data_IF_388135921944
#
_entry.id   IF_388135921944
#
_cell.length_a   1.000
_cell.length_b   1.000
_cell.length_c   1.000
_cell.angle_alpha   90.00
_cell.angle_beta   90.00
_cell.angle_gamma   90.00
#
_symmetry.space_group_name_H-M   'P 1'
#
loop_
_entity.id
_entity.type
_entity.pdbx_description
1 polymer ?
#
# COMPACT_ATOMS: atom_id res chain seq x y z
N UNK A 1 -35.64 -36.81 -28.00
CA UNK A 1 -34.13 -36.94 -27.83
C UNK A 1 -33.21 -35.74 -27.94
N UNK A 2 -32.53 -35.52 -26.82
CA UNK A 2 -31.37 -34.16 -26.44
C UNK A 2 -31.30 -33.30 -27.14
N UNK A 3 -31.93 -32.27 -26.41
CA UNK A 3 -31.53 -30.63 -26.34
C UNK A 3 -31.30 -29.64 -24.53
N UNK A 4 -30.45 -30.60 -24.16
CA UNK A 4 -30.45 -30.13 -22.46
C UNK A 4 -29.01 -29.69 -22.45
N UNK A 5 -27.92 -30.53 -22.84
CA UNK A 5 -26.88 -30.61 -22.06
C UNK A 5 -25.97 -29.69 -22.61
N UNK A 6 -26.05 -28.74 -23.71
CA UNK A 6 -25.03 -27.72 -23.82
C UNK A 6 -25.58 -26.46 -22.84
N UNK A 7 -26.55 -26.29 -22.25
CA UNK A 7 -26.47 -25.09 -21.12
C UNK A 7 -25.71 -25.75 -19.79
N UNK A 8 -25.59 -26.97 -19.47
CA UNK A 8 -25.70 -27.71 -18.19
C UNK A 8 -24.04 -26.81 -18.29
N UNK A 9 -23.57 -27.77 -19.35
CA UNK A 9 -21.75 -27.51 -19.99
C UNK A 9 -21.18 -25.87 -19.42
N UNK A 10 -22.05 -24.93 -19.78
CA UNK A 10 -21.67 -23.87 -20.00
C UNK A 10 -21.56 -23.24 -18.48
N UNK A 11 -22.66 -23.71 -17.78
CA UNK A 11 -23.01 -23.07 -16.30
C UNK A 11 -21.27 -23.61 -15.84
N UNK A 12 -20.75 -25.22 -16.10
CA UNK A 12 -20.46 -25.51 -15.03
C UNK A 12 -18.94 -25.10 -15.19
N UNK A 13 -18.63 -24.93 -16.86
CA UNK A 13 -17.16 -24.08 -16.91
C UNK A 13 -17.23 -22.56 -16.25
N UNK A 14 -18.32 -22.07 -16.03
CA UNK A 14 -18.45 -20.60 -15.30
C UNK A 14 -18.11 -21.24 -14.20
N UNK A 15 -18.75 -21.95 -13.57
CA UNK A 15 -18.49 -22.10 -12.07
C UNK A 15 -17.00 -21.87 -11.71
N UNK A 16 -16.58 -23.21 -12.77
CA UNK A 16 -14.95 -23.78 -12.21
C UNK A 16 -13.80 -22.64 -12.83
N UNK A 17 -14.25 -21.85 -13.91
CA UNK A 17 -13.28 -20.38 -13.70
C UNK A 17 -13.66 -19.95 -12.68
N UNK A 18 -14.65 -19.63 -12.14
CA UNK A 18 -15.01 -18.69 -10.65
C UNK A 18 -14.32 -19.77 -9.25
N UNK A 19 -14.28 -20.50 -9.85
CA UNK A 19 -13.26 -21.14 -8.53
C UNK A 19 -11.65 -20.84 -8.73
N UNK A 20 -11.49 -20.77 -9.77
CA UNK A 20 -9.66 -21.12 -10.09
C UNK A 20 -9.45 -19.54 -9.92
N UNK A 21 -10.24 -18.71 -10.72
CA UNK A 21 -10.31 -17.47 -10.00
C UNK A 21 -10.11 -16.59 -8.78
N UNK A 22 -10.49 -17.55 -7.33
CA UNK A 22 -9.98 -16.98 -5.93
C UNK A 22 -8.61 -16.84 -5.97
N UNK A 23 -8.02 -15.28 -6.01
CA UNK A 23 -7.31 -15.13 -5.36
C UNK A 23 -7.14 -15.14 -4.03
N UNK A 24 -5.84 -15.26 -2.98
CA UNK A 24 -5.96 -15.43 -2.07
C UNK A 24 -6.62 -14.55 -1.19
N UNK A 25 -7.10 -14.20 -0.55
CA UNK A 25 -7.65 -13.38 0.07
C UNK A 25 -6.26 -13.32 1.20
N UNK A 26 -5.77 -11.75 1.26
CA UNK A 26 -4.89 -11.71 2.45
C UNK A 26 -5.38 -11.05 3.36
N UNK A 27 -5.29 -11.85 4.23
CA UNK A 27 -5.85 -11.90 5.64
C UNK A 27 -5.53 -10.35 6.62
N UNK A 28 -4.57 -9.99 6.08
CA UNK A 28 -3.69 -8.88 7.04
C UNK A 28 -3.71 -7.57 6.13
N UNK A 29 -4.64 -6.93 6.25
CA UNK A 29 -4.29 -5.43 5.83
C UNK A 29 -4.42 -4.15 7.20
N UNK A 30 -4.13 -3.21 6.79
CA UNK A 30 -4.25 -2.30 7.93
C UNK A 30 -5.23 -1.33 7.82
N UNK A 31 -6.36 -1.54 8.85
CA UNK A 31 -7.26 0.03 8.72
C UNK A 31 -7.15 0.95 9.61
N UNK A 32 -8.24 2.05 9.25
CA UNK A 32 -8.86 2.91 10.05
C UNK A 32 -9.45 2.85 11.31
N UNK A 33 -8.30 2.62 12.67
CA UNK A 33 -8.55 2.32 14.08
C UNK A 33 -7.73 1.44 14.48
N UNK A 34 -6.91 0.96 13.47
CA UNK A 34 -5.46 -0.28 14.32
C UNK A 34 -4.65 0.70 14.95
N UNK A 35 -3.87 -0.04 16.17
CA UNK A 35 -3.02 0.58 16.89
C UNK A 35 -1.63 0.07 16.17
N UNK A 36 -1.00 0.92 16.27
CA UNK A 36 0.39 0.50 15.44
C UNK A 36 1.81 0.68 16.57
N UNK A 37 2.70 0.43 16.75
CA UNK A 37 3.66 0.45 17.58
C UNK A 37 5.22 0.37 16.58
N UNK A 38 5.73 0.85 16.49
CA UNK A 38 7.05 0.91 15.36
C UNK A 38 8.70 0.22 16.40
N UNK A 39 9.54 -0.86 15.67
CA UNK A 39 10.72 -1.37 15.75
C UNK A 39 11.57 -0.24 15.21
N UNK A 40 12.66 -0.27 15.66
CA UNK A 40 13.70 0.39 14.47
C UNK A 40 14.21 -0.69 13.83
N UNK A 41 14.65 -0.61 12.50
CA UNK A 41 15.47 -1.65 11.73
C UNK A 41 16.62 -1.34 10.67
N UNK A 42 17.12 -1.31 9.68
CA UNK A 42 18.04 -1.00 9.37
C UNK A 42 17.79 -0.07 8.50
N UNK A 43 19.11 1.20 8.35
CA UNK A 43 18.93 1.94 8.20
C UNK A 43 18.85 3.49 9.27
N UNK A 44 19.85 4.45 8.98
CA UNK A 44 19.64 5.60 10.03
C UNK A 44 19.81 7.05 8.96
N UNK A 45 19.55 8.11 9.37
CA UNK A 45 18.04 8.66 9.98
C UNK A 45 16.99 7.86 8.96
N UNK A 46 15.94 7.50 9.41
CA UNK A 46 14.80 7.24 8.92
C UNK A 46 14.22 6.37 7.87
N UNK A 47 15.43 4.90 7.93
CA UNK A 47 15.23 3.86 7.14
C UNK A 47 14.26 3.08 7.17
N UNK A 48 14.06 1.84 7.54
CA UNK A 48 13.28 0.67 7.43
C UNK A 48 12.66 0.81 8.93
N UNK A 49 11.43 1.04 9.30
CA UNK A 49 10.56 0.41 10.20
C UNK A 49 9.57 -0.96 10.29
N UNK A 50 9.58 -1.89 11.22
CA UNK A 50 8.95 -2.36 11.85
C UNK A 50 7.57 -2.11 12.12
N UNK A 51 6.91 -1.95 11.44
CA UNK A 51 4.86 -1.83 11.87
C UNK A 51 4.40 -2.49 12.67
N UNK A 52 4.31 -2.84 13.46
CA UNK A 52 3.35 -3.94 14.58
C UNK A 52 2.38 -3.76 14.39
N UNK A 53 1.29 -4.30 13.95
CA UNK A 53 -0.27 -3.55 14.10
C UNK A 53 -0.98 -5.02 15.03
N UNK A 54 -1.55 -3.86 15.41
CA UNK A 54 -2.36 -4.57 16.60
C UNK A 54 -1.55 -5.53 17.92
N UNK A 55 -0.82 -4.85 18.30
CA UNK A 55 0.61 -5.43 18.94
C UNK A 55 -0.21 -6.22 20.09
N UNK A 56 0.02 -7.31 20.50
CA UNK A 56 -0.62 -8.35 21.60
C UNK A 56 -2.39 -8.64 21.18
N UNK A 57 -2.76 -8.48 20.21
CA UNK A 57 -3.87 -9.11 19.84
C UNK A 57 -3.90 -10.61 19.13
N UNK A 58 -5.18 -11.18 19.06
CA UNK A 58 -5.03 -12.68 18.42
C UNK A 58 -4.87 -12.20 16.70
N UNK A 59 -5.15 -10.87 16.59
CA UNK A 59 -4.89 -10.75 15.04
C UNK A 59 -3.26 -10.18 14.98
N UNK A 60 -2.65 -10.15 15.72
CA UNK A 60 -1.35 -9.11 15.58
C UNK A 60 -0.72 -9.29 14.51
N UNK A 61 0.02 -8.76 13.75
CA UNK A 61 1.35 -8.76 12.58
C UNK A 61 2.15 -8.02 12.15
N UNK A 62 2.78 -7.99 11.53
CA UNK A 62 3.71 -6.73 11.18
C UNK A 62 4.58 -7.30 9.76
N UNK A 63 4.82 -5.63 9.33
CA UNK A 63 5.27 -5.33 7.80
C UNK A 63 6.48 -4.51 8.23
N UNK A 64 7.57 -4.20 6.73
CA UNK A 64 7.98 -3.15 6.81
C UNK A 64 7.43 -1.77 6.18
N UNK A 65 8.17 -0.71 6.88
CA UNK A 65 7.55 0.44 5.92
C UNK A 65 8.72 1.55 5.92
N UNK A 66 8.18 2.80 5.62
CA UNK A 66 9.39 3.65 5.14
C UNK A 66 8.20 5.07 5.64
N UNK A 67 8.93 6.24 6.22
CA UNK A 67 8.54 7.46 6.37
C UNK A 67 8.44 8.16 4.79
N UNK A 68 7.63 8.93 4.72
CA UNK A 68 6.95 9.94 3.98
C UNK A 68 7.70 11.54 4.16
N UNK A 69 7.23 11.71 5.12
CA UNK A 69 8.00 13.03 5.35
C UNK A 69 9.33 12.66 6.01
N UNK A 70 10.22 13.92 5.95
CA UNK A 70 11.98 14.16 6.83
C UNK A 70 11.74 14.41 8.01
N UNK A 71 10.74 15.71 8.07
CA UNK A 71 10.50 16.49 9.37
C UNK A 71 10.02 16.01 10.24
N UNK A 72 8.42 14.91 10.53
CA UNK A 72 8.25 14.15 11.34
C UNK A 72 8.76 13.05 11.69
N UNK A 73 8.50 12.46 12.74
CA UNK A 73 9.04 11.93 13.27
C UNK A 73 8.52 10.72 14.32
N UNK A 74 8.83 9.67 13.75
CA UNK A 74 8.20 8.79 14.86
C UNK A 74 8.96 8.16 16.17
N UNK A 75 8.25 7.40 17.24
CA UNK A 75 8.93 7.19 18.67
C UNK A 75 8.74 5.66 18.75
N UNK A 76 9.65 5.18 19.28
CA UNK A 76 9.47 3.46 19.38
C UNK A 76 8.97 3.06 20.65
N UNK A 77 8.35 4.55 21.69
CA UNK A 77 7.63 4.07 22.89
C UNK A 77 6.16 4.05 22.63
N UNK A 78 5.54 5.03 21.95
CA UNK A 78 4.00 5.13 21.47
C UNK A 78 3.72 4.18 20.87
N UNK A 79 2.31 4.10 21.27
CA UNK A 79 1.41 3.63 19.93
C UNK A 79 0.31 4.77 19.58
N UNK A 80 0.66 4.37 18.16
CA UNK A 80 -0.47 5.43 16.82
C UNK A 80 -1.44 4.47 16.20
N UNK A 81 -2.26 5.56 16.67
CA UNK A 81 -3.53 5.25 15.86
C UNK A 81 -3.45 5.35 14.31
N UNK A 82 -4.10 4.33 13.57
CA UNK A 82 -4.42 4.91 11.76
C UNK A 82 -5.48 5.35 11.95
N UNK A 83 -5.23 7.10 11.61
CA UNK A 83 -6.43 7.86 11.43
C UNK A 83 -7.16 7.73 10.27
N UNK A 84 -6.20 7.35 9.28
CA UNK A 84 -6.48 7.21 7.56
C UNK A 84 -5.75 6.60 6.97
N UNK A 85 -6.46 5.63 5.73
CA UNK A 85 -5.65 4.71 5.02
C UNK A 85 -5.78 5.33 3.82
N UNK A 86 -5.23 6.21 3.39
CA UNK A 86 -5.18 7.40 2.08
C UNK A 86 -4.16 7.08 1.23
N UNK A 87 -4.41 8.12 -0.06
CA UNK A 87 -3.34 8.56 -0.86
C UNK A 87 -2.02 9.66 -0.84
N UNK A 88 -2.48 9.92 0.22
CA UNK A 88 -1.70 11.42 0.85
C UNK A 88 -1.40 10.96 1.80
N UNK A 89 0.04 12.44 2.12
CA UNK A 89 0.66 12.26 3.43
C UNK A 89 -0.47 13.64 4.28
N UNK A 90 -0.31 13.87 5.40
CA UNK A 90 -0.91 14.46 6.06
C UNK A 90 0.04 15.71 6.65
N UNK A 91 -0.41 17.14 6.82
CA UNK A 91 0.29 18.18 7.54
C UNK A 91 1.55 18.18 7.01
N UNK A 92 1.77 18.39 5.74
CA UNK A 92 2.81 18.56 4.89
C UNK A 92 3.15 19.79 4.35
N UNK A 93 3.78 20.86 4.08
CA UNK A 93 3.73 22.15 4.05
C UNK A 93 3.99 22.49 2.56
N UNK A 94 3.12 23.26 1.93
CA UNK A 94 2.89 23.65 0.05
C UNK A 94 5.00 23.81 0.01
N UNK A 95 5.74 23.95 0.42
CA UNK A 95 7.12 24.42 0.50
C UNK A 95 7.76 22.93 -0.13
N UNK A 96 7.38 21.80 0.00
CA UNK A 96 7.95 20.62 -0.10
C UNK A 96 7.11 19.25 -0.30
N UNK A 97 6.18 19.92 -0.94
CA UNK A 97 5.24 18.73 -1.90
C UNK A 97 3.52 18.97 -1.64
N UNK A 98 3.50 19.39 -0.26
CA UNK A 98 2.05 19.62 0.06
C UNK A 98 1.45 20.20 -0.85
N UNK A 99 -0.09 19.98 -0.67
CA UNK A 99 -1.06 21.00 -1.23
C UNK A 99 -2.12 21.49 -0.56
N UNK A 100 -2.14 22.28 0.15
CA UNK A 100 -3.50 22.48 1.05
C UNK A 100 -2.87 21.91 2.17
N UNK A 101 -1.76 21.60 2.77
CA UNK A 101 -1.88 20.33 3.80
C UNK A 101 -1.77 18.77 3.90
N UNK A 102 -1.75 18.39 2.32
CA UNK A 102 -1.56 17.57 1.87
C UNK A 102 -0.76 16.93 0.55
N UNK A 103 0.30 16.03 1.07
CA UNK A 103 1.28 15.91 0.29
C UNK A 103 0.89 14.33 -0.82
N UNK A 104 0.03 14.67 -2.41
CA UNK A 104 -0.39 12.90 -2.80
C UNK A 104 0.69 12.10 -2.77
N UNK A 105 0.69 11.17 -2.68
CA UNK A 105 1.56 10.04 -3.11
C UNK A 105 2.00 10.06 -4.45
N UNK A 106 3.23 10.00 -4.79
CA UNK A 106 3.55 9.72 -5.67
C UNK A 106 3.87 8.66 -6.49
N UNK A 107 3.41 8.50 -8.05
CA UNK A 107 3.44 6.78 -8.60
C UNK A 107 4.91 6.14 -8.86
N UNK A 108 6.07 7.13 -8.35
CA UNK A 108 7.44 6.46 -8.30
C UNK A 108 7.87 5.82 -6.89
N UNK A 109 6.95 6.35 -5.90
CA UNK A 109 6.90 5.65 -4.60
C UNK A 109 6.15 4.93 -3.90
N UNK A 110 5.26 4.87 -4.53
CA UNK A 110 3.90 3.45 -4.83
C UNK A 110 4.94 2.16 -5.66
N UNK A 111 5.33 2.79 -6.53
CA UNK A 111 6.60 1.45 -7.47
C UNK A 111 7.69 0.80 -6.63
N UNK A 112 8.39 1.73 -6.33
CA UNK A 112 9.21 1.64 -4.79
C UNK A 112 8.90 0.67 -4.13
N UNK A 113 7.81 0.92 -3.44
CA UNK A 113 7.55 -0.28 -2.19
C UNK A 113 6.82 -1.45 -2.85
N UNK A 114 6.09 -1.13 -3.56
CA UNK A 114 5.54 -2.41 -4.93
C UNK A 114 6.46 -3.13 -5.30
N UNK A 115 7.36 -3.00 -5.14
CA UNK A 115 8.72 -3.77 -5.78
C UNK A 115 9.51 -4.19 -4.50
N UNK A 116 9.37 -3.28 -2.92
CA UNK A 116 9.71 -3.95 -2.30
C UNK A 116 9.24 -4.91 -1.42
N UNK A 117 7.58 -5.16 -1.33
CA UNK A 117 7.10 -5.91 -0.93
C UNK A 117 6.67 -7.44 -1.90
N UNK A 118 6.89 -7.26 -2.86
CA UNK A 118 6.96 -8.31 -3.22
C UNK A 118 7.80 -9.44 -2.95
N UNK A 119 7.51 -10.46 -2.55
CA UNK A 119 8.36 -11.52 -1.69
C UNK A 119 9.79 -11.24 -0.81
N UNK A 120 9.39 -10.66 0.06
CA UNK A 120 10.61 -9.65 0.82
C UNK A 120 12.04 -9.05 0.48
N UNK A 121 11.99 -8.22 0.02
CA UNK A 121 12.42 -7.15 -0.89
C UNK A 121 12.08 -7.73 -2.15
N UNK A 122 11.93 -8.57 -3.13
CA UNK A 122 11.41 -8.52 -4.40
C UNK A 122 12.52 -7.99 -4.98
N UNK A 123 11.36 -7.47 -6.35
CA UNK A 123 12.24 -6.76 -7.89
C UNK A 123 13.72 -5.90 -6.85
N UNK A 124 13.24 -4.93 -5.93
CA UNK A 124 14.74 -4.30 -5.61
C UNK A 124 15.77 -5.25 -5.38
N UNK A 125 15.77 -6.18 -4.75
CA UNK A 125 16.83 -7.42 -4.77
C UNK A 125 17.75 -7.07 -6.61
N UNK A 126 17.16 -7.09 -7.22
CA UNK A 126 17.74 -7.35 -8.34
C UNK A 126 18.19 -5.67 -8.45
N UNK A 127 18.09 -4.82 -8.39
CA UNK A 127 18.71 -3.68 -8.42
C UNK A 127 19.70 -3.45 -7.19
N UNK A 128 20.04 -4.15 -6.77
CA UNK A 128 20.97 -3.74 -5.51
C UNK A 128 20.83 -3.93 -3.91
N UNK A 129 18.97 -4.06 -3.82
CA UNK A 129 18.85 -3.99 -2.35
C UNK A 129 19.24 -5.18 -1.66
N UNK A 130 20.11 -5.60 -0.86
CA UNK A 130 20.55 -6.54 -0.17
C UNK A 130 20.17 -6.16 1.50
N UNK A 131 18.92 -5.42 1.96
CA UNK A 131 18.45 -5.60 3.19
C UNK A 131 19.80 -5.26 3.91
N UNK A 132 20.89 -4.29 3.90
CA UNK A 132 22.08 -3.84 4.53
C UNK A 132 21.05 -2.78 4.52
N UNK A 133 21.62 -1.81 5.97
CA UNK A 133 21.71 -0.64 6.16
C UNK A 133 22.08 0.60 5.26
N UNK A 134 23.14 0.67 4.61
CA UNK A 134 23.17 1.45 3.34
C UNK A 134 22.15 1.33 2.40
N UNK A 135 21.61 0.11 2.03
CA UNK A 135 20.82 0.19 1.34
C UNK A 135 19.50 0.43 1.73
N UNK A 136 18.92 0.37 2.86
CA UNK A 136 17.92 0.86 3.24
C UNK A 136 17.75 2.32 3.64
N UNK A 137 19.33 3.11 3.73
CA UNK A 137 19.19 4.45 3.55
C UNK A 137 18.94 5.22 2.14
N UNK A 138 19.51 4.08 0.98
CA UNK A 138 19.64 5.08 -0.10
C UNK A 138 17.91 4.78 -0.86
N UNK A 139 16.96 3.49 -0.29
CA UNK A 139 15.94 3.22 -0.63
C UNK A 139 15.23 4.70 0.15
N UNK A 140 15.24 4.81 1.47
CA UNK A 140 14.65 5.95 2.25
C UNK A 140 14.84 6.81 1.67
N UNK A 141 16.03 7.69 0.86
CA UNK A 141 16.13 8.95 0.43
C UNK A 141 15.73 8.98 -0.78
N UNK A 142 15.54 7.92 -1.91
CA UNK A 142 14.81 8.32 -2.55
C UNK A 142 13.57 8.37 -2.51
N UNK A 143 12.76 7.56 -1.85
CA UNK A 143 11.42 7.87 -1.19
C UNK A 143 10.99 9.85 -0.96
N UNK A 144 12.18 10.37 -0.09
CA UNK A 144 12.43 11.80 0.21
C UNK A 144 11.91 12.25 -0.68
N UNK A 145 13.33 12.21 -1.74
CA UNK A 145 13.88 12.86 -3.26
C UNK A 145 12.40 12.54 -3.92
N UNK A 146 11.56 11.90 -4.09
CA UNK A 146 10.74 11.79 -5.27
C UNK A 146 9.32 12.44 -4.17
N UNK A 147 9.35 12.29 -2.67
CA UNK A 147 7.90 12.89 -1.96
C UNK A 147 8.95 14.48 -2.09
N UNK A 148 9.33 14.94 -2.55
CA UNK A 148 10.26 16.37 -2.27
C UNK A 148 10.60 16.59 -0.92
N UNK A 149 11.05 15.95 0.13
CA UNK A 149 11.16 15.91 1.16
C UNK A 149 12.97 16.69 1.43
N UNK A 150 13.71 16.05 -0.26
CA UNK A 150 15.26 16.64 -0.01
C UNK A 150 15.51 17.04 -1.56
N UNK A 151 16.48 17.48 -2.03
CA UNK A 151 17.00 17.05 -3.40
C UNK A 151 17.28 16.27 -3.97
N UNK A 152 17.05 16.45 -5.03
CA UNK A 152 17.30 15.02 -5.88
C UNK A 152 18.61 14.90 -6.03
N UNK A 153 19.01 13.63 -5.90
CA UNK A 153 20.22 12.79 -6.51
C UNK A 153 20.73 12.18 -7.36
N UNK A 154 20.66 12.26 -8.62
CA UNK A 154 20.45 11.35 -9.68
C UNK A 154 21.32 9.80 -9.87
N UNK A 155 21.90 10.21 -8.94
CA UNK A 155 23.47 8.97 -8.77
C UNK A 155 22.47 7.62 -7.74
N UNK A 156 21.36 8.22 -7.52
CA UNK A 156 20.82 6.97 -6.61
C UNK A 156 20.25 6.16 -7.36
N UNK A 157 20.05 4.48 -6.91
CA UNK A 157 19.99 3.86 -7.76
C UNK A 157 18.01 3.76 -7.90
N UNK A 158 17.83 3.24 -6.68
CA UNK A 158 16.54 3.60 -6.48
C UNK A 158 15.22 4.36 -7.01
N UNK A 159 15.79 5.81 -6.91
CA UNK A 159 15.52 6.89 -7.77
C UNK A 159 15.66 6.93 -9.22
N UNK A 160 16.61 6.70 -9.74
CA UNK A 160 16.65 6.40 -11.07
C UNK A 160 15.71 5.32 -11.76
N UNK A 161 15.87 4.22 -11.25
CA UNK A 161 14.75 2.69 -11.32
C UNK A 161 13.57 2.88 -11.22
N UNK A 162 13.29 4.27 -10.65
CA UNK A 162 11.56 4.23 -10.07
C UNK A 162 11.18 5.54 -11.37
N UNK A 163 12.55 6.50 -12.06
CA UNK A 163 12.16 7.59 -12.99
C UNK A 163 11.78 6.09 -13.99
N UNK A 164 12.57 5.22 -14.65
CA UNK A 164 12.70 4.08 -15.31
C UNK A 164 11.45 3.49 -15.46
N UNK A 165 10.99 3.28 -14.60
CA UNK A 165 9.36 2.64 -14.20
C UNK A 165 8.19 3.54 -15.05
N UNK A 166 8.31 4.32 -14.53
CA UNK A 166 7.30 5.30 -15.11
C UNK A 166 7.36 5.99 -16.73
N UNK A 167 8.71 5.43 -17.30
CA UNK A 167 9.06 5.87 -18.98
C UNK A 167 8.79 4.15 -19.14
N UNK A 168 8.71 3.44 -18.45
CA UNK A 168 8.45 2.16 -18.98
C UNK A 168 6.91 1.89 -18.91
N UNK A 169 6.23 2.72 -18.58
CA UNK A 169 4.79 2.94 -18.54
C UNK A 169 3.70 2.30 -17.34
N UNK A 170 4.66 2.03 -16.15
CA UNK A 170 4.18 2.13 -14.93
C UNK A 170 3.76 3.51 -14.24
N UNK A 171 2.17 3.23 -13.99
CA UNK A 171 1.21 4.59 -13.53
C UNK A 171 0.46 4.02 -12.31
N UNK A 172 -0.08 5.76 -11.85
CA UNK A 172 -0.81 5.34 -10.59
C UNK A 172 0.01 4.52 -8.95
N UNK A 173 -0.64 4.61 -8.10
CA UNK A 173 -0.01 4.02 -6.66
C UNK A 173 -0.73 2.53 -6.66
N UNK A 174 -1.66 1.76 -7.64
CA UNK A 174 -1.85 0.38 -6.88
C UNK A 174 -2.29 0.15 -5.97
N UNK A 175 -1.86 -0.84 -5.10
CA UNK A 175 -2.13 -1.12 -3.86
C UNK A 175 -1.16 -0.59 -2.71
N UNK A 176 -0.81 0.79 -3.14
CA UNK A 176 0.27 1.31 -2.17
C UNK A 176 -0.50 2.67 -1.34
N UNK A 177 -0.47 2.31 -0.06
CA UNK A 177 -1.56 3.47 0.12
C UNK A 177 -0.77 4.47 1.41
N UNK A 178 -1.10 5.74 2.10
CA UNK A 178 -0.45 6.18 3.07
C UNK A 178 -1.45 5.85 4.30
N UNK A 179 -0.69 5.60 5.11
CA UNK A 179 -1.08 5.43 6.84
C UNK A 179 -0.96 6.60 7.44
N UNK A 180 -2.31 7.43 7.49
CA UNK A 180 -2.00 8.75 8.41
C UNK A 180 -2.43 8.51 9.89
N UNK A 181 -1.24 9.33 10.75
CA UNK A 181 -0.93 8.35 11.79
C UNK A 181 -1.50 9.65 13.13
N UNK A 182 -1.88 9.18 13.92
CA UNK A 182 -2.09 10.49 15.22
C UNK A 182 -1.83 9.14 16.39
N UNK A 183 -0.92 10.26 17.47
CA UNK A 183 -0.81 9.36 18.85
C UNK A 183 -1.57 10.19 19.80
N UNK A 184 -1.93 9.62 20.60
CA UNK A 184 -2.43 10.77 21.94
C UNK A 184 -1.11 11.38 22.56
N UNK A 185 -1.38 12.76 23.22
CA UNK A 185 -0.20 13.11 23.93
C UNK A 185 -1.11 12.68 25.70
N UNK A 186 0.23 12.83 26.46
CA UNK A 186 0.16 12.88 28.02
C UNK A 186 -1.56 13.95 28.57
N UNK A 187 -1.84 14.59 27.66
CA UNK A 187 -2.61 15.80 27.76
C UNK A 187 -4.43 15.37 27.80
N UNK A 188 -4.25 14.51 26.68
CA UNK A 188 -5.17 13.35 26.55
C UNK A 188 -5.30 13.24 24.72
N UNK A 189 -5.21 15.19 24.16
CA UNK A 189 -5.13 15.58 23.19
C UNK A 189 -4.48 14.43 22.19
N UNK A 190 -4.95 14.96 21.06
CA UNK A 190 -4.22 14.11 19.51
C UNK A 190 -3.42 15.10 18.78
N UNK A 191 -2.24 14.35 18.83
CA UNK A 191 -1.37 15.19 17.29
C UNK A 191 -1.05 14.28 16.34
N UNK A 192 -1.18 14.69 14.96
CA UNK A 192 -0.56 13.92 14.00
C UNK A 192 0.79 13.30 14.21
N UNK A 193 1.51 12.65 12.92
CA UNK A 193 2.08 11.74 13.72
C UNK A 193 3.25 11.03 12.03
N UNK A 194 4.62 10.65 11.93
CA UNK A 194 4.80 11.14 10.69
C UNK A 194 3.90 9.49 9.69
N UNK A 195 3.76 9.96 8.54
CA UNK A 195 2.89 8.76 8.06
C UNK A 195 3.72 7.36 7.28
N UNK A 196 3.38 6.82 7.16
CA UNK A 196 4.00 5.53 7.01
C UNK A 196 3.00 4.76 5.76
N UNK A 197 4.45 4.58 4.45
CA UNK A 197 3.52 3.30 3.56
C UNK A 197 2.82 2.31 3.94
N UNK A 198 2.20 1.81 3.33
CA UNK A 198 1.28 0.78 3.48
C UNK A 198 0.68 0.03 2.37
N UNK A 199 0.79 -1.78 2.20
CA UNK A 199 0.11 -1.93 1.45
C UNK A 199 -1.22 -2.45 1.80
N UNK A 200 -2.26 -2.00 0.99
CA UNK A 200 -3.55 -2.38 1.29
C UNK A 200 -4.05 -2.59 -0.43
N UNK A 201 -4.43 -4.07 0.00
CA UNK A 201 -5.19 -4.90 -1.35
C UNK A 201 -6.26 -3.71 -1.37
N UNK A 202 -6.69 -4.00 -2.66
CA UNK A 202 -8.34 -3.31 -2.94
C UNK A 202 -9.09 -4.40 -2.42
N UNK A 203 -10.57 -3.95 -1.44
CA UNK A 203 -11.40 -4.69 -0.73
C UNK A 203 -11.78 -5.57 -1.84
N UNK A 204 -12.05 -6.98 -1.57
CA UNK A 204 -12.82 -7.75 -2.62
C UNK A 204 -14.47 -7.06 -2.79
N UNK A 205 -14.92 -6.14 -1.82
CA UNK A 205 -16.09 -6.02 -2.49
C UNK A 205 -16.33 -5.40 -3.62
N UNK A 206 -15.46 -4.48 -4.49
CA UNK A 206 -15.51 -4.22 -5.84
C UNK A 206 -15.27 -5.52 -6.79
N UNK A 207 -14.58 -6.54 -6.23
CA UNK A 207 -14.95 -7.73 -7.14
C UNK A 207 -16.37 -8.56 -6.55
N UNK A 208 -17.04 -8.56 -5.23
CA UNK A 208 -18.32 -8.63 -4.87
C UNK A 208 -19.45 -7.95 -5.44
N UNK A 209 -19.16 -6.20 -5.50
CA UNK A 209 -20.19 -5.18 -6.59
C UNK A 209 -20.34 -5.75 -7.85
N UNK A 210 -18.92 -5.90 -8.65
CA UNK A 210 -19.23 -6.29 -9.93
C UNK A 210 -19.77 -8.06 -10.11
N UNK A 211 -19.77 -8.76 -8.77
CA UNK A 211 -20.05 -10.22 -9.47
C UNK A 211 -22.12 -9.66 -9.03
N UNK A 212 -22.23 -8.59 -8.16
CA UNK A 212 -23.93 -8.36 -7.93
C UNK A 212 -24.54 -8.04 -8.97
N UNK A 213 -23.82 -6.63 -9.82
CA UNK A 213 -24.38 -6.25 -10.57
C UNK A 213 -24.42 -7.21 -11.98
N UNK A 214 -23.40 -8.43 -12.23
CA UNK A 214 -23.70 -9.33 -13.16
C UNK A 214 -24.77 -10.42 -12.96
N UNK A 215 -25.34 -10.70 -11.64
CA UNK A 215 -26.24 -11.65 -11.09
C UNK A 215 -27.65 -10.94 -11.32
N UNK A 216 -27.69 -9.50 -11.10
CA UNK A 216 -28.97 -8.69 -11.35
C UNK A 216 -29.01 -8.63 -13.11
N UNK A 217 -28.08 -8.46 -13.79
CA UNK A 217 -28.19 -8.46 -15.25
C UNK A 217 -28.55 -9.38 -16.23
N UNK A 218 -28.07 -11.01 -16.25
CA UNK A 218 -28.30 -11.97 -16.09
C UNK A 218 -29.69 -12.23 -16.62
N UNK A 219 -31.01 -12.18 -15.84
CA UNK A 219 -32.10 -12.18 -15.87
C UNK A 219 -32.89 -11.58 -16.89
N UNK A 220 -32.10 -10.15 -17.44
CA UNK A 220 -32.78 -9.37 -18.00
C UNK A 220 -32.14 -9.35 -19.05
N UNK A 221 -31.03 -10.10 -19.72
CA UNK A 221 -30.61 -9.82 -20.80
C UNK A 221 -31.52 -11.74 -21.66
N UNK A 222 -32.31 -12.58 -20.51
CA UNK A 222 -32.90 -13.49 -20.98
C UNK A 222 -34.38 -13.16 -21.24
N UNK A 223 -34.91 -12.07 -20.48
CA UNK A 223 -36.39 -11.33 -21.13
C UNK A 223 -36.12 -10.46 -22.43
N UNK A 224 -35.18 -10.20 -23.09
CA UNK A 224 -35.25 -9.64 -24.42
C UNK A 224 -34.65 -10.27 -25.76
N UNK A 225 -35.05 -12.06 -25.78
CA UNK A 225 -35.22 -12.87 -26.58
C UNK A 225 -36.14 -13.57 -26.95
N UNK A 226 -37.66 -13.30 -26.00
CA UNK A 226 -38.83 -13.68 -26.38
C UNK A 226 -39.48 -13.01 -27.85
#
# INVERSE_FOLDING_TARGET
MTRTTSSRLLVIAFTVALVAGAQTARANTVMTGDIINFDDRNGSPGGEFLANVNPGSAGAWSFVTFCLQKTEYIDFNSNFTVKGVTDYATSDPDSVGGISGRDPLDDKTAWLYTQFTNTGYGALASIGYDGSATQANLLQQAIWMIEQEIAIVSSNLYYSAAVDAIVNGWTGIGEIRVLNLERQKSDGSWIESQDQLARVPEPSSLLLLGFGLAFVALPRLRSRRV
#
